data_IF_987402271171
#
_entry.id   IF_987402271171
#
_cell.length_a   1.000
_cell.length_b   1.000
_cell.length_c   1.000
_cell.angle_alpha   90.00
_cell.angle_beta   90.00
_cell.angle_gamma   90.00
#
_symmetry.space_group_name_H-M   'P 1'
#
loop_
_entity.id
_entity.type
_entity.pdbx_description
1 polymer ?
#
# COMPACT_ATOMS: atom_id res chain seq x y z
N UNK A 1 18.87 -0.02 1.65
CA UNK A 1 19.51 -0.51 2.74
C UNK A 1 19.60 0.96 4.03
N UNK A 2 20.20 2.10 3.29
CA UNK A 2 19.88 4.18 4.23
C UNK A 2 18.87 3.82 4.81
N UNK A 3 17.79 3.87 4.16
CA UNK A 3 16.44 4.14 5.03
C UNK A 3 15.85 3.36 5.94
N UNK A 4 16.64 2.03 5.91
CA UNK A 4 16.35 1.05 6.94
C UNK A 4 17.20 1.04 8.32
N UNK A 5 18.43 2.02 7.91
CA UNK A 5 19.27 2.09 9.27
C UNK A 5 18.65 3.63 9.46
N UNK A 6 18.04 4.50 9.10
CA UNK A 6 17.64 5.59 9.35
C UNK A 6 15.61 5.06 9.83
N UNK A 7 15.05 4.46 9.42
CA UNK A 7 14.15 3.78 10.22
C UNK A 7 14.43 3.43 11.64
N UNK A 8 15.32 2.26 11.70
CA UNK A 8 16.15 1.79 12.72
C UNK A 8 16.32 2.52 14.02
N UNK A 9 16.87 3.87 13.48
CA UNK A 9 17.56 4.91 14.35
C UNK A 9 16.27 5.79 14.84
N UNK A 10 15.66 6.32 14.10
CA UNK A 10 14.16 7.26 14.40
C UNK A 10 13.31 5.83 15.54
N UNK A 11 13.15 4.85 15.33
CA UNK A 11 12.58 4.23 16.30
C UNK A 11 13.13 4.03 17.71
N UNK A 12 14.67 3.69 17.68
CA UNK A 12 15.34 3.71 18.88
C UNK A 12 14.89 5.30 19.36
N UNK A 13 15.34 6.15 18.76
CA UNK A 13 15.26 7.60 19.51
C UNK A 13 13.82 7.36 20.18
N UNK A 14 12.48 7.29 19.42
CA UNK A 14 11.42 7.24 20.19
C UNK A 14 10.98 6.81 21.10
N UNK A 15 11.22 5.06 21.19
CA UNK A 15 11.02 4.51 22.00
C UNK A 15 12.15 4.67 23.63
N UNK A 16 13.30 5.43 23.45
CA UNK A 16 14.35 5.30 24.25
C UNK A 16 13.31 6.98 25.25
N UNK A 17 13.05 7.94 24.30
CA UNK A 17 12.57 9.07 24.68
C UNK A 17 11.05 9.15 25.25
N UNK A 18 10.22 8.78 23.96
CA UNK A 18 8.42 8.50 24.57
C UNK A 18 8.18 7.52 24.84
N UNK A 19 8.63 6.70 24.73
CA UNK A 19 8.27 5.14 25.58
C UNK A 19 8.93 4.50 26.74
N UNK A 20 9.95 5.18 27.41
CA UNK A 20 10.77 5.02 28.66
C UNK A 20 11.26 3.81 28.28
N UNK A 21 12.02 3.57 26.93
CA UNK A 21 12.70 1.96 26.79
C UNK A 21 11.83 1.20 26.69
N UNK A 22 10.58 1.32 26.30
CA UNK A 22 9.74 -0.07 25.78
C UNK A 22 10.15 -0.66 24.85
N UNK A 23 10.41 -1.96 24.92
CA UNK A 23 11.18 -2.92 23.71
C UNK A 23 10.23 -3.88 23.22
N UNK A 24 9.16 -3.34 23.42
CA UNK A 24 8.09 -4.71 22.63
C UNK A 24 7.75 -4.56 21.52
N UNK A 25 8.50 -3.53 20.55
CA UNK A 25 8.50 -3.99 18.98
C UNK A 25 10.22 -4.26 18.68
N UNK A 26 10.94 -4.08 19.80
CA UNK A 26 12.35 -4.16 19.16
C UNK A 26 12.76 -5.66 17.73
N UNK A 27 12.10 -6.64 18.56
CA UNK A 27 12.22 -8.12 17.47
C UNK A 27 11.86 -7.48 15.93
N UNK A 28 10.54 -6.51 16.23
CA UNK A 28 10.00 -6.47 15.29
C UNK A 28 11.04 -4.98 13.94
N UNK A 29 11.52 -4.42 14.78
CA UNK A 29 12.38 -3.42 13.80
C UNK A 29 13.75 -3.62 13.88
N UNK A 30 14.11 -5.06 14.46
CA UNK A 30 15.50 -5.30 14.29
C UNK A 30 15.66 -6.65 13.37
N UNK A 31 14.48 -7.19 13.55
CA UNK A 31 14.52 -8.66 12.67
C UNK A 31 15.25 -8.36 11.37
N UNK A 32 15.55 -10.05 10.99
CA UNK A 32 15.90 -9.91 9.23
C UNK A 32 14.57 -9.26 8.48
N UNK A 33 14.70 -8.55 7.84
CA UNK A 33 13.98 -7.71 6.70
C UNK A 33 13.83 -8.28 5.71
N UNK A 34 12.23 -9.36 6.06
CA UNK A 34 12.11 -10.56 4.74
C UNK A 34 10.93 -9.23 3.83
N UNK A 35 10.56 -9.44 2.88
CA UNK A 35 9.23 -9.26 1.88
C UNK A 35 7.74 -8.64 2.70
N UNK A 36 7.76 -9.46 3.93
CA UNK A 36 6.60 -9.37 4.66
C UNK A 36 6.63 -7.98 5.47
N UNK A 37 7.71 -7.65 6.16
CA UNK A 37 7.51 -6.22 6.80
C UNK A 37 7.61 -5.17 5.72
N UNK A 38 7.68 -4.99 4.91
CA UNK A 38 7.63 -4.05 3.53
C UNK A 38 6.43 -3.44 2.83
N UNK A 39 5.06 -4.58 3.07
CA UNK A 39 3.92 -4.49 2.62
C UNK A 39 2.78 -3.47 2.67
N UNK A 40 2.63 -2.91 3.57
CA UNK A 40 1.79 -2.17 4.09
C UNK A 40 1.19 -0.84 3.18
N UNK A 41 2.43 -0.53 3.36
CA UNK A 41 2.67 0.88 2.94
C UNK A 41 2.34 1.24 1.22
N UNK A 42 2.30 0.51 0.23
CA UNK A 42 2.29 1.32 -1.53
C UNK A 42 1.91 0.18 -2.67
N UNK A 43 2.32 -0.89 -1.80
CA UNK A 43 1.83 -2.46 -3.23
C UNK A 43 0.11 -2.45 -3.53
N UNK A 44 -0.15 -2.62 -1.55
CA UNK A 44 -1.85 -2.72 -2.19
C UNK A 44 -2.76 -1.61 -2.02
N UNK A 45 -2.17 -0.56 -1.81
CA UNK A 45 -3.31 0.91 -2.05
C UNK A 45 -3.24 1.44 -3.56
N UNK A 46 -1.80 0.97 -4.20
CA UNK A 46 -1.80 1.92 -5.28
C UNK A 46 -2.99 2.47 -6.44
N UNK A 47 -3.75 1.16 -6.27
CA UNK A 47 -4.92 1.30 -7.36
C UNK A 47 -5.79 1.58 -6.47
N UNK A 48 -6.36 1.63 -5.06
CA UNK A 48 -7.73 1.93 -4.36
C UNK A 48 -8.36 4.28 -5.25
N UNK A 49 -7.36 4.45 -5.22
CA UNK A 49 -7.65 5.88 -6.09
C UNK A 49 -8.23 5.31 -7.55
N UNK A 50 -7.43 4.22 -8.43
CA UNK A 50 -8.26 4.44 -9.30
C UNK A 50 -10.14 3.10 -9.57
N UNK A 51 -9.78 2.54 -8.59
CA UNK A 51 -11.11 1.83 -8.24
C UNK A 51 -12.43 2.89 -7.76
N UNK A 52 -11.88 3.88 -6.78
CA UNK A 52 -12.89 4.80 -6.63
C UNK A 52 -13.19 5.72 -7.44
N UNK A 53 -11.85 6.18 -8.54
CA UNK A 53 -12.98 6.78 -9.81
C UNK A 53 -13.76 5.96 -10.53
N UNK A 54 -13.16 4.45 -10.67
CA UNK A 54 -14.61 3.86 -11.68
C UNK A 54 -15.81 4.15 -10.74
N UNK A 55 -15.56 3.55 -9.71
CA UNK A 55 -16.78 3.77 -9.04
C UNK A 55 -18.18 4.94 -9.13
N UNK A 56 -17.24 6.43 -9.29
CA UNK A 56 -17.65 7.61 -9.24
C UNK A 56 -18.31 7.39 -10.57
N UNK A 57 -17.49 7.02 -11.83
CA UNK A 57 -18.11 7.07 -13.42
C UNK A 57 -19.33 6.52 -13.72
N UNK A 58 -19.38 5.55 -12.48
CA UNK A 58 -20.79 4.23 -12.46
C UNK A 58 -22.02 5.13 -11.50
N UNK A 59 -21.35 6.14 -11.05
CA UNK A 59 -22.67 6.61 -10.31
C UNK A 59 -22.45 5.99 -9.25
N UNK A 60 -21.77 5.31 -8.35
CA UNK A 60 -21.67 4.62 -6.93
C UNK A 60 -22.84 3.15 -7.63
N UNK A 61 -23.47 2.79 -8.60
CA UNK A 61 -23.81 1.42 -9.07
C UNK A 61 -22.89 0.16 -8.52
N UNK A 62 -22.96 -0.83 -7.94
CA UNK A 62 -21.88 -1.38 -7.39
C UNK A 62 -22.32 -2.90 -8.40
N UNK A 63 -23.48 -3.19 -9.13
CA UNK A 63 -23.36 -4.35 -10.30
C UNK A 63 -22.25 -3.46 -11.12
N UNK A 64 -22.44 -2.29 -11.84
CA UNK A 64 -22.12 -1.62 -13.14
C UNK A 64 -20.55 -1.88 -12.47
N UNK A 65 -20.19 -1.77 -11.31
CA UNK A 65 -18.80 -1.26 -11.01
C UNK A 65 -18.19 -2.54 -10.49
N UNK A 66 -18.63 -4.17 -10.76
CA UNK A 66 -18.20 -5.39 -10.89
C UNK A 66 -18.13 -5.64 -11.88
N UNK A 67 -18.92 -5.38 -13.03
CA UNK A 67 -19.13 -5.50 -14.48
C UNK A 67 -17.51 -4.89 -15.41
N UNK A 68 -17.37 -3.52 -14.61
CA UNK A 68 -16.34 -2.50 -15.20
C UNK A 68 -14.97 -3.12 -14.73
N UNK A 69 -14.64 -3.86 -13.17
CA UNK A 69 -13.82 -4.18 -12.51
C UNK A 69 -13.45 -5.91 -13.33
N UNK A 70 -14.59 -6.24 -13.75
CA UNK A 70 -14.33 -7.78 -14.13
C UNK A 70 -13.86 -7.59 -15.73
N UNK A 71 -13.86 -6.54 -16.42
CA UNK A 71 -13.63 -6.34 -17.96
C UNK A 71 -12.28 -5.40 -17.86
N UNK A 72 -11.90 -4.57 -16.60
CA UNK A 72 -10.27 -4.70 -16.20
C UNK A 72 -9.47 -5.35 -15.99
N UNK A 73 -10.08 -6.69 -15.40
CA UNK A 73 -9.33 -7.71 -14.85
C UNK A 73 -9.40 -8.85 -16.23
N UNK A 74 -10.00 -8.81 -16.91
CA UNK A 74 -9.67 -9.23 -18.21
C UNK A 74 -9.06 -8.56 -19.36
N UNK A 75 -7.88 -7.83 -18.80
CA UNK A 75 -6.66 -7.48 -19.61
C UNK A 75 -5.66 -7.82 -19.45
N UNK A 76 -4.74 -8.05 -20.19
CA UNK A 76 -3.33 -7.90 -20.26
C UNK A 76 -2.54 -7.63 -19.37
N UNK A 77 -1.77 -8.05 -18.70
CA UNK A 77 -1.15 -7.04 -17.11
C UNK A 77 -0.72 -5.59 -17.94
N UNK A 78 -0.01 -5.46 -18.60
CA UNK A 78 0.21 -3.97 -19.19
C UNK A 78 -0.44 -3.16 -18.93
N UNK A 79 -1.57 -3.47 -20.13
CA UNK A 79 -2.44 -2.84 -20.31
C UNK A 79 -3.52 -2.50 -19.31
N UNK A 80 -3.68 -3.15 -18.18
CA UNK A 80 -4.29 -3.13 -17.04
C UNK A 80 -3.89 -2.31 -16.31
N UNK A 81 -2.55 -2.42 -16.32
CA UNK A 81 -1.62 -1.11 -15.14
C UNK A 81 -1.69 -0.09 -15.94
N UNK A 82 -1.76 0.54 -17.60
CA UNK A 82 -2.11 1.37 -18.04
C UNK A 82 -3.95 2.23 -17.79
N UNK A 83 -4.50 1.20 -17.79
CA UNK A 83 -6.02 1.41 -17.71
C UNK A 83 -6.34 2.05 -16.27
N UNK A 84 -5.49 1.39 -15.29
CA UNK A 84 -5.53 1.99 -13.87
C UNK A 84 -4.91 3.57 -13.55
N UNK A 85 -3.95 3.41 -13.97
CA UNK A 85 -3.31 5.12 -13.62
C UNK A 85 -4.04 5.67 -14.85
N UNK A 86 -4.86 5.34 -16.10
CA UNK A 86 -5.74 6.52 -16.90
C UNK A 86 -6.53 7.00 -15.42
N UNK A 87 -7.15 5.38 -14.67
CA UNK A 87 -8.24 5.88 -13.99
C UNK A 87 -7.82 7.11 -12.54
N UNK A 88 -6.11 7.42 -12.08
CA UNK A 88 -6.19 7.90 -11.39
C UNK A 88 -5.67 9.70 -11.39
N UNK A 89 -6.02 10.00 -12.70
CA UNK A 89 -5.67 11.17 -13.34
C UNK A 89 -7.74 11.83 -13.16
#
# INVERSE_FOLDING_TARGET
AAEFERLRRDYRQMRDEQWAGDKRFDGWVNGPMNNAKLLPFGLYDQWVPAFAALFRQVNGDWPAFYQAVEALGGLPVESRKTALRRLMH
#
